data_IF_043107655045
#
_entry.id   IF_043107655045
#
_cell.length_a   1.000
_cell.length_b   1.000
_cell.length_c   1.000
_cell.angle_alpha   90.00
_cell.angle_beta   90.00
_cell.angle_gamma   90.00
#
_symmetry.space_group_name_H-M   'P 1'
#
loop_
_entity.id
_entity.type
_entity.pdbx_description
1 polymer ?
#
# COMPACT_ATOMS: atom_id res chain seq x y z
N UNK A 1 -16.06 -48.44 34.30
CA UNK A 1 -15.72 -46.96 35.34
C UNK A 1 -15.62 -46.32 33.95
N UNK A 2 -16.01 -46.15 32.90
CA UNK A 2 -16.28 -45.35 32.11
C UNK A 2 -16.97 -44.05 31.58
N UNK A 3 -17.86 -43.61 32.59
CA UNK A 3 -18.55 -42.49 32.17
C UNK A 3 -18.54 -41.04 32.96
N UNK A 4 -17.22 -40.61 33.72
CA UNK A 4 -16.97 -39.82 33.84
C UNK A 4 -16.13 -38.81 32.89
N UNK A 5 -15.06 -39.41 32.19
CA UNK A 5 -14.20 -38.98 31.05
C UNK A 5 -14.69 -38.13 30.37
N UNK A 6 -16.00 -38.47 29.94
CA UNK A 6 -16.61 -37.68 28.85
C UNK A 6 -17.42 -36.47 28.87
N UNK A 7 -17.74 -36.30 30.56
CA UNK A 7 -18.33 -35.30 30.90
C UNK A 7 -17.48 -33.67 31.23
N UNK A 8 -16.27 -34.24 31.37
CA UNK A 8 -15.29 -33.25 31.41
C UNK A 8 -14.51 -32.65 30.59
N UNK A 9 -14.26 -33.43 29.95
CA UNK A 9 -13.98 -33.45 28.01
C UNK A 9 -15.39 -32.42 26.81
N UNK A 10 -16.36 -32.44 27.42
CA UNK A 10 -17.30 -31.72 26.75
C UNK A 10 -17.38 -29.99 27.48
N UNK A 11 -17.34 -30.34 28.93
CA UNK A 11 -16.78 -28.78 29.65
C UNK A 11 -15.99 -28.07 29.37
N UNK A 12 -14.66 -28.70 29.24
CA UNK A 12 -13.65 -28.15 28.95
C UNK A 12 -13.31 -27.18 27.65
N UNK A 13 -13.81 -27.86 26.71
CA UNK A 13 -13.86 -27.64 25.49
C UNK A 13 -14.81 -25.99 25.54
N UNK A 14 -16.38 -26.58 25.78
CA UNK A 14 -17.19 -25.39 26.15
C UNK A 14 -16.85 -23.99 26.82
N UNK A 15 -15.58 -24.37 27.33
CA UNK A 15 -15.13 -23.42 28.50
C UNK A 15 -14.10 -22.64 27.03
N UNK A 16 -13.16 -23.27 26.58
CA UNK A 16 -12.28 -22.75 25.61
C UNK A 16 -12.95 -21.66 24.55
N UNK A 17 -14.37 -22.37 23.69
CA UNK A 17 -14.46 -21.89 22.66
C UNK A 17 -15.25 -20.43 23.31
N UNK A 18 -15.79 -20.33 24.52
CA UNK A 18 -16.37 -19.25 24.82
C UNK A 18 -15.33 -18.38 25.52
N UNK A 19 -14.48 -18.87 26.17
CA UNK A 19 -12.99 -18.00 26.36
C UNK A 19 -12.63 -17.33 24.81
N UNK A 20 -12.24 -18.09 24.32
CA UNK A 20 -11.86 -17.77 22.45
C UNK A 20 -13.05 -16.28 22.23
N UNK A 21 -14.43 -16.66 22.15
CA UNK A 21 -15.46 -16.17 21.64
C UNK A 21 -14.91 -14.56 22.22
N UNK A 22 -15.31 -14.60 23.51
CA UNK A 22 -14.71 -13.20 24.29
C UNK A 22 -13.68 -12.69 24.02
N UNK A 23 -12.37 -13.36 24.00
CA UNK A 23 -11.27 -12.70 23.76
C UNK A 23 -11.14 -12.43 22.49
N UNK A 24 -12.17 -12.64 21.33
CA UNK A 24 -12.17 -12.02 20.07
C UNK A 24 -12.84 -10.38 20.22
N UNK A 25 -13.80 -10.81 20.74
CA UNK A 25 -15.00 -9.66 21.30
C UNK A 25 -14.42 -8.61 21.70
N UNK A 26 -13.35 -8.73 23.01
CA UNK A 26 -12.82 -7.36 23.18
C UNK A 26 -11.24 -7.25 22.41
N UNK A 27 -10.91 -7.83 21.61
CA UNK A 27 -10.05 -7.28 20.66
C UNK A 27 -11.04 -6.39 19.57
N UNK A 28 -11.61 -6.74 19.13
CA UNK A 28 -13.00 -5.70 18.26
C UNK A 28 -13.24 -5.11 19.43
N UNK A 29 -13.28 -4.89 20.13
CA UNK A 29 -13.74 -3.77 21.11
C UNK A 29 -12.64 -2.80 21.17
N UNK A 30 -11.59 -3.02 21.74
CA UNK A 30 -10.32 -2.04 21.35
C UNK A 30 -9.74 -1.85 20.24
N UNK A 31 -9.76 -2.43 19.61
CA UNK A 31 -9.08 -2.26 17.89
C UNK A 31 -10.47 -0.90 17.17
N UNK A 32 -11.95 -1.11 17.89
CA UNK A 32 -12.53 -0.29 17.13
C UNK A 32 -12.83 1.25 18.47
N UNK A 33 -11.92 1.31 18.78
CA UNK A 33 -11.71 2.61 19.71
C UNK A 33 -10.96 3.18 18.70
N UNK A 34 -10.15 3.26 17.75
CA UNK A 34 -9.25 3.64 16.69
C UNK A 34 -10.02 3.41 15.04
N UNK A 35 -10.95 2.83 15.10
CA UNK A 35 -12.04 2.56 13.72
C UNK A 35 -12.64 3.88 14.11
N UNK A 36 -12.89 4.83 12.68
CA UNK A 36 -14.23 5.51 12.16
C UNK A 36 -14.45 5.32 10.56
N UNK A 37 -15.68 5.17 10.87
CA UNK A 37 -16.68 5.33 9.22
C UNK A 37 -16.49 6.92 8.79
N UNK A 38 -16.49 6.39 7.11
CA UNK A 38 -15.84 7.94 6.58
C UNK A 38 -16.97 7.66 5.20
N UNK A 39 -17.67 8.39 4.92
CA UNK A 39 -19.09 8.43 4.20
C UNK A 39 -18.39 9.45 3.37
N UNK A 40 -17.48 9.21 2.19
CA UNK A 40 -16.54 10.14 1.50
C UNK A 40 -17.58 9.64 -0.09
N UNK A 41 -18.10 8.81 -0.04
CA UNK A 41 -19.21 8.68 -1.24
C UNK A 41 -20.60 8.01 -1.04
N UNK A 42 -21.61 8.82 -2.00
CA UNK A 42 -23.06 9.06 -1.85
C UNK A 42 -23.43 8.13 -1.24
N UNK A 43 -23.48 6.46 -2.10
CA UNK A 43 -24.31 5.08 -1.21
C UNK A 43 -23.15 3.92 -0.36
N UNK A 44 -22.12 4.13 -0.74
CA UNK A 44 -20.75 3.11 0.39
C UNK A 44 -20.05 3.62 1.02
N UNK A 45 -19.93 4.02 2.42
CA UNK A 45 -18.94 4.59 3.00
C UNK A 45 -17.65 3.58 2.96
N UNK A 46 -16.73 3.86 3.59
CA UNK A 46 -15.72 3.05 3.82
C UNK A 46 -15.20 2.96 5.49
N UNK A 47 -14.55 1.96 6.09
CA UNK A 47 -13.65 2.50 7.22
C UNK A 47 -12.33 3.46 6.87
N UNK A 48 -11.69 3.54 8.24
CA UNK A 48 -10.44 4.11 8.37
C UNK A 48 -10.58 4.04 9.59
N UNK A 49 -9.30 4.58 10.35
CA UNK A 49 -8.38 4.72 11.57
C UNK A 49 -7.34 5.72 11.87
N UNK A 50 -7.68 6.43 13.22
CA UNK A 50 -7.22 6.98 13.53
C UNK A 50 -5.48 6.32 13.72
N UNK A 51 -5.03 6.87 12.86
CA UNK A 51 -3.19 6.58 12.79
C UNK A 51 -2.25 7.84 13.97
N UNK A 52 -2.79 8.60 14.62
CA UNK A 52 -2.32 9.81 14.83
C UNK A 52 -3.03 10.74 15.41
N UNK A 53 -2.78 11.42 16.68
CA UNK A 53 -3.94 12.81 16.94
C UNK A 53 -4.55 13.60 15.88
N UNK A 54 -5.65 13.69 15.38
CA UNK A 54 -5.90 14.38 14.42
C UNK A 54 -5.86 14.05 12.85
N UNK A 55 -5.22 12.88 12.75
CA UNK A 55 -5.17 12.02 11.65
C UNK A 55 -5.45 10.87 10.99
N UNK A 56 -6.55 10.75 10.71
CA UNK A 56 -6.79 9.45 10.14
C UNK A 56 -5.99 9.00 8.60
N UNK A 57 -5.91 7.18 8.69
CA UNK A 57 -5.56 7.07 7.45
C UNK A 57 -6.67 5.86 6.86
N UNK A 58 -7.25 5.81 5.38
CA UNK A 58 -7.94 5.21 4.82
C UNK A 58 -7.40 4.77 3.56
N UNK A 59 -8.45 3.87 2.67
CA UNK A 59 -8.33 3.34 1.39
C UNK A 59 -8.59 4.72 0.68
N UNK A 60 -7.60 5.22 0.00
CA UNK A 60 -7.59 6.29 -1.41
C UNK A 60 -8.57 6.20 -2.13
N UNK A 61 -9.34 4.94 -2.57
CA UNK A 61 -10.71 4.75 -3.78
C UNK A 61 -11.55 5.07 -3.13
N UNK A 62 -11.60 4.96 -1.98
CA UNK A 62 -12.76 5.18 -1.38
C UNK A 62 -12.93 6.56 -1.30
N UNK A 63 -12.20 7.42 -1.39
CA UNK A 63 -12.42 9.25 -1.08
C UNK A 63 -12.50 9.81 -2.24
N UNK A 64 -13.79 10.10 -2.84
CA UNK A 64 -14.06 11.22 -3.98
C UNK A 64 -14.19 12.57 -3.81
N UNK A 65 -14.39 13.67 -2.17
CA UNK A 65 -14.02 14.56 -1.94
C UNK A 65 -12.87 15.12 -1.48
N UNK A 66 -12.16 16.23 -1.72
CA UNK A 66 -11.14 16.47 -0.96
C UNK A 66 -11.26 17.19 0.41
N UNK A 67 -12.74 17.87 0.50
CA UNK A 67 -13.46 18.60 1.65
C UNK A 67 -14.65 18.59 2.18
N UNK A 68 -14.86 18.52 3.32
CA UNK A 68 -16.27 18.54 4.04
C UNK A 68 -16.42 16.92 4.39
N UNK A 69 -15.34 16.11 4.56
CA UNK A 69 -15.61 15.00 4.30
C UNK A 69 -16.73 14.03 5.70
N UNK A 70 -17.85 13.57 6.03
CA UNK A 70 -18.43 13.28 7.19
C UNK A 70 -17.30 12.17 7.51
N UNK A 71 -17.33 11.83 9.12
CA UNK A 71 -16.54 11.27 9.80
C UNK A 71 -17.07 10.61 11.12
N UNK A 72 -17.57 9.49 11.22
CA UNK A 72 -18.35 9.21 12.25
C UNK A 72 -17.08 8.29 13.02
N UNK A 73 -16.99 8.60 14.61
CA UNK A 73 -15.87 8.76 15.42
C UNK A 73 -16.55 7.15 16.20
N UNK A 74 -15.46 6.67 17.08
CA UNK A 74 -15.89 5.75 17.87
C UNK A 74 -17.03 6.79 18.79
N UNK A 75 -17.88 6.16 19.34
CA UNK A 75 -18.69 6.47 20.47
C UNK A 75 -20.52 7.30 19.44
N UNK A 76 -19.85 6.57 18.29
CA UNK A 76 -21.27 7.86 16.85
C UNK A 76 -20.83 9.06 16.60
N UNK A 77 -20.01 9.65 17.48
CA UNK A 77 -20.03 11.48 16.93
C UNK A 77 -19.73 11.78 15.53
N UNK A 78 -20.65 12.60 15.28
CA UNK A 78 -20.17 13.11 13.81
C UNK A 78 -19.23 14.42 14.04
N UNK A 79 -18.12 14.12 12.58
CA UNK A 79 -17.34 15.10 12.22
C UNK A 79 -17.15 15.55 10.75
N UNK A 80 -16.31 16.50 10.71
CA UNK A 80 -15.65 17.07 9.12
C UNK A 80 -14.35 16.46 9.13
N UNK A 81 -13.93 15.87 8.34
CA UNK A 81 -12.51 15.74 8.05
C UNK A 81 -12.32 16.59 6.53
N UNK A 82 -10.67 16.85 6.06
CA UNK A 82 -9.71 16.96 5.23
C UNK A 82 -9.20 16.40 4.76
N UNK A 83 -9.01 16.28 3.44
CA UNK A 83 -8.00 15.64 2.67
C UNK A 83 -6.49 16.28 2.91
N UNK A 84 -5.88 15.21 3.57
CA UNK A 84 -4.14 16.23 3.64
C UNK A 84 -3.32 15.62 2.73
N UNK A 85 -3.66 14.49 2.35
CA UNK A 85 -2.70 14.16 0.61
C UNK A 85 -3.36 12.21 0.67
N UNK A 86 -3.26 12.11 -0.71
CA UNK A 86 -3.22 10.67 -1.07
C UNK A 86 -2.50 9.91 -1.90
N UNK A 87 -2.02 8.72 -1.91
CA UNK A 87 -1.40 7.69 -2.95
C UNK A 87 -2.33 6.69 -3.90
N UNK A 88 -2.46 6.87 -4.65
CA UNK A 88 -3.19 5.84 -5.17
C UNK A 88 -2.75 4.75 -5.91
N UNK A 89 -1.36 4.51 -5.84
CA UNK A 89 -0.67 3.40 -6.28
C UNK A 89 -0.33 2.37 -5.17
N UNK A 90 -0.33 2.92 -4.07
CA UNK A 90 -0.30 2.56 -2.90
C UNK A 90 -1.70 2.36 -2.30
N UNK A 91 -3.13 3.03 -2.46
CA UNK A 91 -4.19 2.92 -1.95
C UNK A 91 -4.48 3.69 -0.35
N UNK A 92 -3.48 4.79 0.07
CA UNK A 92 -3.17 5.38 0.89
C UNK A 92 -4.19 6.52 0.65
N UNK A 93 -4.91 7.21 2.04
CA UNK A 93 -5.10 8.36 1.87
C UNK A 93 -4.94 9.14 3.54
N UNK A 94 -4.85 10.49 4.08
CA UNK A 94 -4.62 10.69 4.75
C UNK A 94 -5.51 11.87 4.84
N UNK A 95 -6.40 11.77 6.03
CA UNK A 95 -7.00 12.53 6.34
C UNK A 95 -7.74 13.59 7.54
N UNK A 96 -7.53 15.23 7.86
CA UNK A 96 -7.18 15.70 9.04
C UNK A 96 -8.73 15.85 9.84
N UNK A 97 -8.38 15.39 11.10
CA UNK A 97 -9.75 16.17 11.62
C UNK A 97 -9.38 16.84 12.75
N UNK A 98 -10.14 17.38 13.31
CA UNK A 98 -9.68 18.36 14.69
C UNK A 98 -10.41 17.54 15.87
N UNK A 99 -9.28 17.95 17.08
CA UNK A 99 -9.95 16.94 18.54
C UNK A 99 -10.15 15.16 18.38
N UNK A 100 -9.93 14.84 17.52
CA UNK A 100 -9.74 13.66 17.55
C UNK A 100 -8.44 12.71 17.78
N UNK A 101 -8.88 12.06 18.61
CA UNK A 101 -7.52 10.48 19.17
C UNK A 101 -7.96 9.59 20.05
N UNK A 102 -6.85 8.39 19.52
CA UNK A 102 -7.12 7.38 20.21
C UNK A 102 -5.88 6.57 20.54
N UNK A 103 -6.12 5.06 21.16
CA UNK A 103 -5.19 4.91 21.91
C UNK A 103 -4.51 4.74 20.43
N UNK A 104 -2.97 4.68 20.91
CA UNK A 104 -1.69 4.47 20.34
C UNK A 104 -1.64 3.24 19.51
N UNK A 105 -1.67 2.28 18.57
CA UNK A 105 -1.58 1.36 17.49
C UNK A 105 0.01 0.73 17.85
N UNK A 106 0.00 -0.21 18.37
CA UNK A 106 1.20 -0.86 18.66
C UNK A 106 1.85 -1.82 17.36
N UNK A 107 2.62 -1.66 16.60
CA UNK A 107 3.11 -2.50 15.36
C UNK A 107 3.22 -4.10 15.54
N UNK A 108 2.24 -5.10 15.25
CA UNK A 108 2.61 -6.60 15.03
C UNK A 108 4.06 -6.60 14.57
N UNK A 109 4.53 -7.35 15.04
CA UNK A 109 5.70 -8.34 14.07
C UNK A 109 5.52 -8.94 12.45
N UNK A 110 6.16 -9.02 12.09
CA UNK A 110 6.37 -9.79 10.68
C UNK A 110 5.14 -10.75 11.01
N UNK A 111 3.65 -10.67 10.08
CA UNK A 111 3.03 -12.13 10.24
C UNK A 111 3.20 -13.13 9.15
N UNK A 112 2.93 -14.47 9.47
CA UNK A 112 3.13 -15.28 8.87
C UNK A 112 1.77 -16.12 8.25
N UNK A 113 1.87 -17.06 6.91
CA UNK A 113 1.19 -17.71 6.37
C UNK A 113 -0.05 -18.28 7.53
N UNK A 114 -0.93 -18.47 7.47
CA UNK A 114 -1.95 -19.46 8.61
C UNK A 114 -2.43 -18.43 9.97
N UNK A 115 -1.28 -17.50 10.34
CA UNK A 115 -1.62 -16.20 11.40
C UNK A 115 -3.42 -15.98 11.46
N UNK A 116 -4.19 -15.97 12.64
CA UNK A 116 -5.24 -15.30 12.55
C UNK A 116 -5.30 -13.43 12.14
N UNK A 117 -5.99 -13.20 11.86
CA UNK A 117 -6.14 -11.40 12.02
C UNK A 117 -7.32 -11.17 11.94
N UNK A 118 -7.97 -10.20 12.55
CA UNK A 118 -9.15 -9.27 12.34
C UNK A 118 -9.18 -8.27 11.59
N UNK A 119 -10.01 -7.51 10.45
CA UNK A 119 -10.03 -6.50 10.44
C UNK A 119 -11.46 -5.88 11.06
N UNK A 120 -11.23 -4.98 11.66
CA UNK A 120 -11.86 -4.13 12.50
C UNK A 120 -12.49 -2.55 12.21
N UNK A 121 -13.06 -1.77 11.42
CA UNK A 121 -13.95 -1.38 10.51
C UNK A 121 -15.41 -0.68 11.54
N UNK A 122 -15.51 0.70 11.01
CA UNK A 122 -17.33 1.00 11.53
C UNK A 122 -18.04 1.12 10.46
N UNK A 123 -19.44 0.95 10.85
CA UNK A 123 -20.49 1.26 10.16
C UNK A 123 -21.61 2.23 11.58
N UNK A 124 -21.27 3.44 11.13
CA UNK A 124 -22.40 3.94 11.54
C UNK A 124 -21.82 4.20 13.35
N UNK A 125 -22.40 4.25 14.48
CA UNK A 125 -22.14 3.79 15.70
C UNK A 125 -21.59 2.47 16.24
N UNK A 126 -21.81 1.56 15.46
CA UNK A 126 -21.11 0.34 15.88
C UNK A 126 -19.66 -0.11 14.99
N UNK A 127 -19.55 -1.33 15.62
CA UNK A 127 -17.95 -1.37 15.02
C UNK A 127 -18.05 -2.77 14.23
N UNK A 128 -17.39 -2.72 12.88
CA UNK A 128 -17.90 -3.82 11.71
C UNK A 128 -16.09 -5.02 11.97
N UNK A 129 -16.35 -6.17 11.87
CA UNK A 129 -15.21 -7.14 12.24
C UNK A 129 -15.19 -7.98 11.74
N UNK A 130 -14.43 -8.53 10.72
CA UNK A 130 -13.89 -9.68 9.74
C UNK A 130 -12.68 -10.55 10.59
N UNK A 131 -13.16 -12.18 10.62
CA UNK A 131 -11.76 -12.73 11.36
C UNK A 131 -11.52 -13.42 10.00
N UNK A 132 -10.23 -13.82 10.00
CA UNK A 132 -9.67 -14.58 8.55
C UNK A 132 -8.29 -14.47 9.06
N UNK A 133 -7.45 -14.94 7.99
CA UNK A 133 -6.63 -15.84 8.19
C UNK A 133 -5.55 -14.61 7.11
N UNK A 134 -3.47 -14.61 7.26
CA UNK A 134 -2.86 -14.44 6.59
C UNK A 134 -3.36 -15.05 5.17
N UNK A 135 -3.70 -15.48 4.21
CA UNK A 135 -3.48 -16.71 3.10
C UNK A 135 -2.59 -16.84 2.31
N UNK A 136 -1.22 -15.32 2.13
CA UNK A 136 0.00 -15.50 1.96
C UNK A 136 0.61 -13.96 2.48
N UNK A 137 1.94 -14.59 2.54
CA UNK A 137 3.18 -13.73 3.52
C UNK A 137 3.66 -13.62 2.34
N UNK A 138 4.38 -13.04 1.69
CA UNK A 138 5.77 -12.42 0.97
C UNK A 138 6.33 -11.59 0.89
N UNK A 139 7.53 -11.49 -0.01
CA UNK A 139 8.54 -10.09 0.28
C UNK A 139 7.96 -9.20 -0.72
N UNK A 140 8.48 -8.27 -1.06
CA UNK A 140 8.09 -7.12 -1.96
C UNK A 140 7.42 -7.02 -3.22
N UNK A 141 6.48 -6.61 -3.39
CA UNK A 141 5.43 -6.67 -4.36
C UNK A 141 5.33 -5.60 -5.12
N UNK A 142 4.16 -5.89 -6.46
CA UNK A 142 3.73 -4.43 -6.90
C UNK A 142 2.62 -4.55 -7.43
N UNK A 143 1.87 -3.30 -6.68
CA UNK A 143 0.61 -2.93 -7.06
C UNK A 143 0.08 -3.33 -8.16
N UNK A 144 -1.18 -3.63 -8.69
CA UNK A 144 -1.78 -3.67 -10.38
C UNK A 144 -2.04 -2.00 -10.78
N UNK A 145 -1.65 -0.92 -9.53
CA UNK A 145 -1.93 0.69 -9.95
C UNK A 145 -0.35 1.46 -10.01
N UNK A 146 0.70 0.29 -10.25
CA UNK A 146 1.53 0.57 -10.23
C UNK A 146 2.71 1.24 -8.91
N UNK A 147 2.33 1.40 -7.60
CA UNK A 147 2.86 1.49 -6.57
C UNK A 147 4.00 -0.25 -5.73
N UNK A 148 4.40 0.41 -5.14
CA UNK A 148 5.40 -0.86 -4.57
C UNK A 148 5.38 -0.99 -3.27
N UNK A 149 5.04 -2.36 -2.55
CA UNK A 149 5.19 -2.46 -0.82
C UNK A 149 6.00 -3.96 -0.19
N UNK A 150 6.83 -3.02 0.28
CA UNK A 150 8.01 -3.81 1.08
C UNK A 150 7.48 -5.48 1.03
N UNK A 151 6.46 -5.62 1.70
CA UNK A 151 5.83 -7.10 1.63
C UNK A 151 4.11 -7.14 1.28
N UNK A 152 3.86 -8.60 0.89
CA UNK A 152 2.30 -9.17 0.71
C UNK A 152 2.07 -9.34 1.95
N UNK A 153 1.02 -9.16 2.20
CA UNK A 153 0.12 -9.62 3.05
C UNK A 153 -1.23 -9.50 2.64
N UNK A 154 -1.81 -11.39 1.65
CA UNK A 154 -3.36 -11.46 1.13
C UNK A 154 -3.65 -12.01 2.07
N UNK A 155 -5.16 -11.33 2.60
CA UNK A 155 -5.88 -11.82 3.44
C UNK A 155 -7.31 -13.01 2.64
N UNK A 156 -7.08 -14.24 3.30
CA UNK A 156 -8.61 -14.90 3.77
C UNK A 156 -9.52 -14.65 4.40
N UNK A 157 -10.48 -13.28 4.10
CA UNK A 157 -11.25 -12.80 4.92
C UNK A 157 -12.57 -12.52 4.42
N UNK A 158 -13.92 -12.12 5.07
CA UNK A 158 -14.52 -11.60 4.54
C UNK A 158 -14.58 -10.21 4.16
N UNK A 159 -14.37 -9.59 2.72
CA UNK A 159 -14.39 -8.36 2.69
C UNK A 159 -15.96 -7.68 2.06
N UNK A 160 -16.46 -6.93 3.28
CA UNK A 160 -17.93 -6.44 3.24
C UNK A 160 -17.64 -5.23 2.81
N UNK A 161 -18.78 -4.39 1.86
CA UNK A 161 -18.98 -3.36 1.83
C UNK A 161 -18.73 -2.16 2.85
N UNK A 162 -17.92 -1.06 2.69
CA UNK A 162 -17.31 -0.44 3.93
C UNK A 162 -16.03 -0.96 4.63
N UNK A 163 -15.66 -2.13 4.09
CA UNK A 163 -14.45 -2.49 4.76
C UNK A 163 -12.84 -2.62 4.51
N UNK A 164 -12.68 -1.50 3.41
CA UNK A 164 -11.75 -0.97 3.11
C UNK A 164 -11.58 0.13 3.75
N UNK A 165 -10.41 0.36 4.15
CA UNK A 165 -9.71 1.70 5.75
C UNK A 165 -10.12 1.10 6.33
N UNK A 166 -10.28 -0.58 6.85
CA UNK A 166 -10.40 -1.10 8.13
C UNK A 166 -9.03 -1.76 8.82
N UNK A 167 -8.85 -1.34 10.28
CA UNK A 167 -7.20 -1.56 11.12
C UNK A 167 -7.35 -3.43 10.34
N UNK A 168 -6.30 -3.85 10.52
CA UNK A 168 -6.19 -5.21 10.65
C UNK A 168 -5.46 -5.47 12.05
N UNK A 169 -5.60 -6.13 12.49
CA UNK A 169 -4.71 -6.53 14.01
C UNK A 169 -4.43 -7.92 13.72
N UNK A 170 -3.63 -8.68 15.00
CA UNK A 170 -3.39 -10.04 14.94
C UNK A 170 -4.08 -10.15 16.56
N UNK A 171 -4.02 -11.64 17.10
CA UNK A 171 -4.21 -12.20 17.60
C UNK A 171 -4.27 -11.47 19.30
N UNK A 172 -3.26 -10.73 19.50
CA UNK A 172 -2.71 -10.20 20.56
C UNK A 172 -3.83 -8.29 20.51
N UNK A 173 -4.37 -7.91 19.62
CA UNK A 173 -4.30 -6.73 19.14
C UNK A 173 -3.61 -5.80 18.96
N UNK A 174 -2.23 -6.23 18.13
CA UNK A 174 -1.42 -5.41 17.62
C UNK A 174 -1.63 -4.71 16.05
N UNK A 175 -1.19 -3.60 15.79
CA UNK A 175 -0.95 -3.45 14.52
C UNK A 175 -0.74 -3.96 13.24
N UNK A 176 -1.23 -4.77 12.54
CA UNK A 176 -0.84 -5.23 11.56
C UNK A 176 -1.17 -4.78 10.13
N UNK A 177 -1.78 -4.07 9.59
CA UNK A 177 -1.75 -3.37 8.77
C UNK A 177 -3.31 -2.39 8.27
N UNK A 178 -3.26 -1.77 7.24
CA UNK A 178 -5.19 -1.60 6.79
C UNK A 178 -6.05 -2.50 5.57
N UNK A 179 -6.91 -3.27 5.87
CA UNK A 179 -7.53 -4.08 4.75
C UNK A 179 -7.78 -2.82 3.36
N UNK A 180 -7.43 -3.46 2.71
CA UNK A 180 -7.93 -2.65 1.12
C UNK A 180 -8.60 -3.73 0.29
N UNK A 181 -9.20 -3.91 -0.65
CA UNK A 181 -9.77 -4.32 -1.81
C UNK A 181 -9.42 -3.68 -3.22
N UNK A 182 -8.61 -2.61 -3.02
CA UNK A 182 -8.07 -1.44 -3.97
C UNK A 182 -7.10 -1.83 -4.93
N UNK A 183 -6.17 -3.10 -4.44
CA UNK A 183 -4.40 -3.30 -5.04
C UNK A 183 -4.74 -4.44 -5.73
N UNK A 184 -5.36 -5.17 -5.39
CA UNK A 184 -5.81 -6.71 -6.17
C UNK A 184 -7.11 -6.89 -6.77
N UNK A 185 -7.01 -7.79 -8.17
CA UNK A 185 -8.39 -7.80 -8.44
C UNK A 185 -9.19 -9.21 -7.82
N UNK A 186 -8.24 -10.12 -7.12
CA UNK A 186 -8.96 -11.36 -6.53
C UNK A 186 -8.91 -11.65 -5.11
N UNK A 187 -7.98 -11.04 -4.25
CA UNK A 187 -8.47 -10.75 -2.93
C UNK A 187 -7.95 -9.86 -1.97
N UNK A 188 -8.59 -9.83 -0.89
CA UNK A 188 -8.17 -8.46 0.07
C UNK A 188 -6.86 -8.76 0.49
N UNK A 189 -6.22 -7.48 0.75
CA UNK A 189 -4.91 -7.53 1.27
C UNK A 189 -4.82 -6.32 2.43
N UNK A 190 -3.84 -6.37 3.14
CA UNK A 190 -3.66 -6.01 4.22
C UNK A 190 -1.96 -4.81 3.41
N UNK A 191 -2.30 -3.21 3.90
CA UNK A 191 -1.12 -2.87 3.76
C UNK A 191 -0.35 -3.05 4.61
N UNK A 192 0.60 -3.13 4.90
CA UNK A 192 1.60 -3.34 6.29
C UNK A 192 1.81 -2.15 7.31
N UNK A 193 1.85 -2.26 8.34
CA UNK A 193 1.57 -1.07 9.49
C UNK A 193 3.09 -0.34 8.98
N UNK A 194 4.20 -0.15 8.65
CA UNK A 194 5.36 -0.12 8.74
C UNK A 194 5.25 0.95 6.97
N UNK A 195 4.48 0.23 6.46
CA UNK A 195 4.23 0.94 4.81
C UNK A 195 3.46 1.80 4.92
N UNK A 196 2.50 1.89 5.62
CA UNK A 196 1.52 3.21 6.12
C UNK A 196 1.93 3.91 7.12
N UNK A 197 3.31 4.02 8.08
CA UNK A 197 3.64 4.83 8.58
C UNK A 197 4.42 5.18 7.42
N UNK A 198 5.58 4.83 6.77
CA UNK A 198 5.92 5.53 6.25
C UNK A 198 5.41 6.58 4.69
N UNK A 199 4.39 5.94 4.25
CA UNK A 199 3.78 6.75 2.69
C UNK A 199 2.27 7.95 4.06
N UNK A 200 2.12 7.19 5.26
CA UNK A 200 1.14 8.69 5.49
C UNK A 200 2.17 9.35 6.28
N UNK A 201 3.60 9.49 6.14
CA UNK A 201 4.32 10.66 7.04
C UNK A 201 4.70 11.36 5.58
N UNK A 202 4.88 10.98 4.33
CA UNK A 202 4.95 11.91 3.17
C UNK A 202 3.84 12.67 2.94
N UNK A 203 2.35 12.07 2.95
CA UNK A 203 1.21 12.57 2.69
C UNK A 203 1.48 13.61 3.66
N UNK A 204 1.57 13.49 4.62
CA UNK A 204 1.34 14.46 5.97
C UNK A 204 2.60 15.70 5.40
N UNK A 205 3.31 15.10 5.16
CA UNK A 205 4.48 16.74 4.46
C UNK A 205 4.53 16.83 3.39
N UNK A 206 4.18 16.52 2.37
CA UNK A 206 4.03 16.83 1.27
C UNK A 206 2.73 16.69 0.39
N UNK A 207 1.86 16.14 1.18
CA UNK A 207 0.34 15.90 0.17
C UNK A 207 0.37 14.80 -0.55
N UNK A 208 1.46 14.34 -0.80
CA UNK A 208 1.74 13.06 -1.83
C UNK A 208 2.84 12.65 -1.84
N UNK A 209 3.29 11.03 -2.59
CA UNK A 209 4.34 10.35 -2.57
C UNK A 209 4.95 11.09 -3.44
N UNK A 210 6.45 11.76 -3.71
CA UNK A 210 7.45 11.94 -4.58
C UNK A 210 7.28 10.85 -5.16
N UNK A 211 8.11 10.63 -6.79
CA UNK A 211 8.40 9.54 -7.39
C UNK A 211 8.89 10.62 -8.78
N UNK A 212 10.43 9.57 -8.76
CA UNK A 212 11.23 9.67 -9.51
C UNK A 212 10.71 9.67 -10.74
N UNK A 213 11.25 10.35 -11.54
CA UNK A 213 10.39 10.63 -13.09
C UNK A 213 11.97 10.98 -14.48
N UNK A 214 11.50 10.36 -15.18
CA UNK A 214 12.54 10.41 -16.59
C UNK A 214 11.88 11.34 -17.94
N UNK A 215 10.43 11.04 -17.67
CA UNK A 215 9.78 11.45 -18.72
C UNK A 215 9.76 10.99 -20.14
N UNK A 216 9.56 9.16 -19.95
CA UNK A 216 9.64 8.28 -21.22
C UNK A 216 8.81 7.46 -20.99
N UNK A 217 8.19 7.28 -22.35
CA UNK A 217 7.67 5.77 -22.66
C UNK A 217 8.29 4.98 -22.86
N UNK A 218 8.27 3.73 -22.08
CA UNK A 218 9.04 2.71 -22.06
C UNK A 218 8.41 1.36 -22.02
N UNK A 219 8.95 0.21 -22.76
CA UNK A 219 8.74 -1.22 -23.46
C UNK A 219 9.56 -2.01 -22.93
N UNK A 220 9.39 -3.34 -22.10
CA UNK A 220 10.37 -4.19 -22.11
C UNK A 220 10.34 -4.81 -23.74
N UNK A 221 11.74 -5.46 -24.04
CA UNK A 221 12.10 -6.23 -25.03
C UNK A 221 13.14 -7.09 -24.37
N UNK A 222 13.07 -8.18 -25.43
CA UNK A 222 14.42 -9.32 -25.20
C UNK A 222 15.68 -8.66 -25.67
N UNK A 223 16.85 -9.02 -25.01
CA UNK A 223 18.31 -8.55 -25.38
C UNK A 223 18.43 -9.87 -26.47
N UNK A 224 19.25 -10.00 -27.60
CA UNK A 224 20.19 -10.16 -28.68
C UNK A 224 21.45 -10.66 -27.51
N UNK A 225 21.41 -12.18 -27.62
CA UNK A 225 23.11 -12.85 -26.63
C UNK A 225 23.72 -11.89 -27.35
N UNK A 226 24.24 -11.16 -28.45
CA UNK A 226 25.52 -10.64 -28.89
C UNK A 226 25.94 -9.57 -27.54
N UNK A 227 24.38 -8.74 -27.11
CA UNK A 227 24.76 -7.68 -26.27
C UNK A 227 25.50 -8.41 -24.96
N UNK A 228 24.94 -9.44 -24.56
CA UNK A 228 25.49 -9.66 -23.33
C UNK A 228 26.87 -9.65 -22.91
N UNK A 229 27.90 -9.67 -24.09
CA UNK A 229 29.59 -9.24 -24.38
C UNK A 229 29.40 -7.77 -23.95
N UNK A 230 28.63 -6.47 -24.37
CA UNK A 230 28.84 -5.37 -24.21
C UNK A 230 28.28 -5.17 -23.16
N UNK A 231 27.66 -5.83 -22.26
CA UNK A 231 26.69 -5.02 -21.13
C UNK A 231 27.89 -6.12 -19.61
N UNK A 232 28.52 -6.73 -20.45
CA UNK A 232 29.34 -7.90 -18.96
C UNK A 232 28.57 -8.51 -17.98
N UNK A 233 27.69 -8.94 -18.56
CA UNK A 233 26.24 -9.38 -17.99
C UNK A 233 25.48 -10.29 -18.13
N UNK A 234 24.62 -11.31 -17.63
CA UNK A 234 23.88 -12.15 -18.54
C UNK A 234 23.03 -11.74 -18.69
N UNK A 235 22.35 -10.14 -18.49
CA UNK A 235 21.30 -10.02 -18.52
C UNK A 235 20.61 -10.25 -20.17
N UNK A 236 19.28 -10.22 -20.07
CA UNK A 236 18.47 -11.17 -21.67
C UNK A 236 17.56 -9.83 -21.67
N UNK A 237 17.00 -8.99 -20.85
CA UNK A 237 16.36 -8.34 -21.33
C UNK A 237 16.49 -6.68 -21.22
N UNK A 238 16.08 -5.32 -21.70
CA UNK A 238 16.18 -4.29 -21.52
C UNK A 238 14.79 -3.89 -21.59
N UNK A 239 14.95 -2.15 -21.76
CA UNK A 239 13.72 -1.35 -21.57
C UNK A 239 13.88 -0.41 -22.22
N UNK A 240 13.44 -0.11 -23.87
CA UNK A 240 13.04 0.43 -25.09
C UNK A 240 12.49 1.90 -24.67
N UNK A 241 12.86 2.68 -25.28
CA UNK A 241 12.50 4.07 -25.15
C UNK A 241 11.72 4.21 -25.98
N UNK A 242 9.95 4.30 -25.96
CA UNK A 242 9.54 4.81 -27.04
C UNK A 242 9.38 6.12 -27.70
N UNK A 243 8.74 6.52 -26.62
CA UNK A 243 8.78 8.27 -26.39
C UNK A 243 9.67 9.21 -25.37
N UNK A 244 10.02 9.92 -25.96
CA UNK A 244 10.68 11.48 -24.92
C UNK A 244 9.80 12.70 -24.61
N UNK A 245 9.45 12.83 -23.56
CA UNK A 245 8.55 13.97 -23.00
C UNK A 245 10.00 15.47 -23.14
N UNK A 246 8.89 16.49 -23.94
CA UNK A 246 9.92 17.41 -24.57
C UNK A 246 10.39 17.96 -23.18
N UNK A 247 11.44 18.72 -23.44
CA UNK A 247 12.34 19.44 -21.64
C UNK A 247 12.12 18.29 -20.95
N UNK A 248 11.67 17.20 -20.75
CA UNK A 248 12.05 16.27 -20.16
C UNK A 248 13.19 16.13 -19.32
N UNK A 249 13.65 15.30 -18.10
CA UNK A 249 14.84 14.95 -17.64
C UNK A 249 15.31 14.27 -18.79
N UNK A 250 15.01 12.95 -19.13
CA UNK A 250 15.72 12.16 -20.12
C UNK A 250 16.18 12.98 -21.46
N UNK A 251 15.31 13.98 -22.17
CA UNK A 251 15.50 14.38 -23.06
C UNK A 251 17.21 15.40 -23.05
N UNK A 252 16.95 16.05 -21.71
CA UNK A 252 17.90 16.79 -21.50
C UNK A 252 19.52 16.22 -20.79
N UNK A 253 19.22 14.97 -20.23
CA UNK A 253 20.42 13.81 -20.10
C UNK A 253 20.84 13.12 -21.44
N UNK A 254 20.36 13.66 -22.46
CA UNK A 254 20.63 12.90 -23.81
C UNK A 254 19.71 11.58 -24.34
N UNK A 255 18.83 10.92 -23.28
CA UNK A 255 18.38 10.06 -23.82
C UNK A 255 17.44 10.39 -25.00
N UNK A 256 17.21 9.23 -26.12
CA UNK A 256 16.59 9.32 -26.86
C UNK A 256 15.90 8.05 -27.52
N UNK A 257 14.99 8.53 -28.12
CA UNK A 257 13.77 7.49 -29.04
C UNK A 257 14.73 6.37 -29.42
N UNK A 258 14.06 5.38 -29.50
CA UNK A 258 14.67 3.99 -29.42
C UNK A 258 16.22 3.69 -29.07
N UNK A 259 16.53 4.41 -28.17
CA UNK A 259 17.89 3.93 -26.83
C UNK A 259 16.97 2.61 -26.07
N UNK A 260 17.95 1.36 -25.70
CA UNK A 260 17.47 0.57 -24.75
C UNK A 260 18.03 0.75 -23.45
N UNK A 261 17.59 1.18 -22.42
CA UNK A 261 17.88 1.23 -21.31
C UNK A 261 17.87 0.21 -20.49
N UNK A 262 19.53 -0.10 -20.02
CA UNK A 262 19.93 -1.87 -19.40
C UNK A 262 20.70 -1.10 -18.33
N UNK A 263 20.80 -0.05 -17.81
CA UNK A 263 21.15 0.06 -16.14
C UNK A 263 20.97 1.44 -16.18
N UNK A 264 20.57 1.76 -14.18
CA UNK A 264 19.93 3.21 -13.80
C UNK A 264 20.94 3.05 -12.60
N UNK A 265 22.07 4.01 -12.37
CA UNK A 265 22.23 4.20 -11.30
C UNK A 265 23.54 3.02 -10.57
N UNK A 266 23.60 2.17 -11.74
CA UNK A 266 24.32 0.80 -11.45
C UNK A 266 23.82 -0.13 -11.09
N UNK A 267 22.72 0.10 -11.00
CA UNK A 267 21.50 -1.16 -11.25
C UNK A 267 20.98 -1.60 -12.55
N UNK A 268 21.22 -2.85 -12.96
CA UNK A 268 20.56 -3.74 -14.19
C UNK A 268 19.16 -3.54 -14.27
N UNK A 269 18.59 -3.20 -15.20
CA UNK A 269 17.29 -2.88 -15.63
C UNK A 269 16.56 -3.64 -17.03
N UNK A 270 15.86 -4.64 -16.45
CA UNK A 270 15.48 -5.54 -17.05
C UNK A 270 13.72 -5.55 -17.49
N UNK A 271 13.06 -4.90 -16.75
CA UNK A 271 11.87 -4.44 -17.08
C UNK A 271 11.53 -2.99 -16.55
N UNK A 272 10.16 -2.34 -17.25
CA UNK A 272 9.62 -1.24 -16.37
C UNK A 272 9.84 -0.90 -14.83
N UNK A 273 9.82 -1.63 -14.25
CA UNK A 273 9.31 -1.78 -12.62
C UNK A 273 11.29 -1.43 -12.13
N UNK A 274 12.00 -1.88 -12.94
CA UNK A 274 13.22 -1.93 -12.30
C UNK A 274 13.69 0.06 -12.52
N UNK A 275 13.04 0.42 -13.91
CA UNK A 275 13.37 1.76 -14.03
C UNK A 275 12.61 2.26 -12.76
N UNK A 276 11.23 2.12 -12.14
CA UNK A 276 10.94 2.68 -10.86
C UNK A 276 11.45 2.49 -9.70
N UNK A 277 12.20 1.33 -9.35
CA UNK A 277 12.83 0.89 -8.22
C UNK A 277 14.49 2.06 -8.42
N UNK A 278 14.82 1.82 -9.66
CA UNK A 278 16.25 3.02 -9.53
C UNK A 278 16.13 4.66 -9.44
N UNK A 279 14.63 4.56 -9.76
CA UNK A 279 14.51 5.97 -9.34
C UNK A 279 13.61 6.62 -7.89
N UNK A 280 13.47 5.25 -6.78
CA UNK A 280 13.10 5.62 -5.94
C UNK A 280 13.92 6.53 -4.81
N UNK A 281 13.46 7.43 -4.50
CA UNK A 281 14.42 8.42 -3.69
C UNK A 281 15.56 9.21 -4.32
N UNK A 282 15.58 9.14 -5.53
CA UNK A 282 16.74 9.94 -6.43
C UNK A 282 16.16 11.39 -7.51
N UNK A 283 14.82 11.93 -7.03
CA UNK A 283 14.75 13.50 -6.94
C UNK A 283 15.76 14.36 -7.00
N UNK A 284 15.59 15.11 -7.81
CA UNK A 284 16.91 16.19 -8.02
C UNK A 284 18.50 15.08 -7.90
N UNK A 285 18.22 13.83 -8.17
CA UNK A 285 20.10 13.01 -8.25
C UNK A 285 20.28 13.13 -9.54
N UNK A 286 21.73 13.71 -10.17
CA UNK A 286 21.76 12.93 -11.21
C UNK A 286 22.47 11.73 -11.16
N UNK A 287 22.22 10.77 -12.21
CA UNK A 287 21.83 9.54 -12.00
C UNK A 287 22.93 9.10 -13.34
N UNK A 288 23.79 7.98 -13.56
CA UNK A 288 24.49 7.13 -14.94
C UNK A 288 22.99 6.45 -15.01
N UNK A 289 23.29 6.38 -16.47
CA UNK A 289 22.05 5.99 -17.51
C UNK A 289 22.37 5.32 -18.32
N UNK A 290 22.60 4.02 -17.94
CA UNK A 290 23.54 3.02 -19.44
C UNK A 290 22.07 2.80 -20.69
N UNK A 291 22.78 3.12 -21.63
CA UNK A 291 21.65 2.63 -23.14
C UNK A 291 22.43 2.00 -23.86
N UNK A 292 21.49 1.15 -25.02
CA UNK A 292 21.87 0.88 -25.95
C UNK A 292 21.63 1.28 -27.06
N UNK A 293 22.47 2.36 -27.55
CA UNK A 293 22.17 2.91 -28.87
C UNK A 293 23.08 2.42 -30.09
N UNK A 294 22.34 2.21 -31.32
CA UNK A 294 22.46 1.57 -32.69
C UNK A 294 23.44 0.76 -31.98
N UNK A 295 23.42 -0.44 -31.20
CA UNK A 295 24.15 -1.37 -30.78
C UNK A 295 25.12 -1.14 -30.16
N UNK A 296 25.57 0.15 -29.65
CA UNK A 296 26.63 0.28 -28.62
C UNK A 296 26.35 1.09 -27.30
N UNK A 297 27.06 0.54 -26.58
CA UNK A 297 26.74 1.00 -24.67
C UNK A 297 26.93 2.27 -24.91
N UNK A 298 25.82 2.82 -24.13
CA UNK A 298 26.60 4.81 -24.12
C UNK A 298 25.67 4.94 -22.64
N UNK A 299 26.86 5.46 -21.81
CA UNK A 299 26.04 6.60 -20.95
C UNK A 299 25.75 7.81 -20.96
N UNK A 300 24.67 8.26 -20.49
CA UNK A 300 23.99 9.28 -19.96
C UNK A 300 23.84 9.91 -18.74
N UNK A 301 23.81 11.40 -18.73
CA UNK A 301 23.62 11.42 -17.33
C UNK A 301 22.48 12.24 -16.98
N UNK A 302 21.59 11.84 -16.19
CA UNK A 302 20.16 12.35 -15.98
C UNK A 302 19.55 12.85 -14.88
N UNK A 303 19.57 14.29 -14.71
CA UNK A 303 18.63 14.56 -13.07
C UNK A 303 17.25 13.91 -13.30
N UNK A 304 17.33 13.34 -12.39
CA UNK A 304 16.02 12.37 -12.25
C UNK A 304 14.81 14.00 -11.87
N UNK A 305 14.07 14.13 -12.65
CA UNK A 305 12.79 14.92 -12.13
C UNK A 305 12.01 14.27 -10.97
N UNK A 306 10.92 15.17 -10.79
CA UNK A 306 9.96 15.23 -10.08
C UNK A 306 8.34 14.40 -10.86
N UNK A 307 8.06 13.46 -11.00
CA UNK A 307 6.47 12.97 -11.60
C UNK A 307 5.52 14.04 -11.49
N UNK A 308 5.04 14.91 -13.28
CA UNK A 308 4.32 15.65 -12.64
C UNK A 308 2.66 15.15 -12.07
N UNK A 309 2.21 15.92 -11.61
CA UNK A 309 1.01 15.45 -10.85
C UNK A 309 -0.13 15.37 -12.31
N UNK A 310 -0.18 14.28 -12.78
CA UNK A 310 -1.81 14.22 -13.45
C UNK A 310 -3.17 14.91 -12.76
N UNK A 311 -3.72 16.19 -13.05
CA UNK A 311 -4.68 17.00 -12.69
C UNK A 311 -5.81 15.70 -13.25
N UNK A 312 -6.79 14.81 -12.05
CA UNK A 312 -8.17 14.44 -12.42
C UNK A 312 -9.38 15.75 -12.99
N UNK A 313 -9.06 15.16 -13.82
CA UNK A 313 -10.33 16.80 -14.79
C UNK A 313 -11.60 15.46 -14.14
N UNK A 314 -12.25 16.22 -13.34
CA UNK A 314 -13.78 15.95 -13.02
C UNK A 314 -14.43 15.74 -13.48
#
# INVERSE_FOLDING_TARGET
>A
MCRHARIDHHRSMENVLGSFSANLADLVERAGQSAVAIEARHRIGSSGFLWKPGLIVTSEHAIRRDEDIPVILPGGNRASAELVGRDPATDIAVLRIDGASAPALTPAPQLRSGEIVLAVGRHGPGALAAMGIVSTAAGPWKTWRGGQLDSLLRLDIGAYPRSSGSVVVDTQGRFAGMLTTGLTRTAPVAIPAAAIDRIAAELVAHGRVPRGYLGVGLQPIPLPTAYASLLNRTQRSGVMVLSVEPNGPAETGGILLGDVIVEIGGQPVTDTDDVQIALRGSIGRELPVVVLRGGQRTECRVTIGERPEVKRTQ
#
